data_IF_910289582615
#
_entry.id   IF_910289582615
#
_cell.length_a   1.000
_cell.length_b   1.000
_cell.length_c   1.000
_cell.angle_alpha   90.00
_cell.angle_beta   90.00
_cell.angle_gamma   90.00
#
_symmetry.space_group_name_H-M   'P 1'
#
loop_
_entity.id
_entity.type
_entity.pdbx_description
1 polymer ?
#
# COMPACT_ATOMS: atom_id res chain seq x y z
N UNK A 1 -5.99 -16.13 -9.05
CA UNK A 1 -4.71 -16.39 -8.32
C UNK A 1 -4.09 -17.12 -9.10
N UNK A 2 -3.14 -16.94 -9.79
CA UNK A 2 -2.59 -18.72 -9.94
C UNK A 2 -1.90 -19.40 -8.92
N UNK A 3 -2.01 -19.15 -7.52
CA UNK A 3 -1.79 -19.98 -6.38
C UNK A 3 -3.02 -20.44 -5.96
N UNK A 4 -3.97 -20.22 -6.14
CA UNK A 4 -5.36 -20.92 -6.32
C UNK A 4 -6.59 -21.16 -7.65
N UNK A 5 -5.73 -21.39 -8.74
CA UNK A 5 -6.35 -22.02 -9.84
C UNK A 5 -7.05 -23.04 -9.77
N UNK A 6 -7.11 -24.09 -8.62
CA UNK A 6 -7.67 -25.20 -8.66
C UNK A 6 -9.29 -25.46 -7.96
N UNK A 7 -9.64 -24.09 -7.24
CA UNK A 7 -10.52 -24.04 -7.00
C UNK A 7 -11.42 -24.33 -7.97
N UNK A 8 -12.93 -25.11 -7.48
CA UNK A 8 -13.76 -25.37 -8.52
C UNK A 8 -15.04 -24.39 -9.26
N UNK A 9 -15.17 -23.57 -8.31
CA UNK A 9 -15.00 -22.04 -8.89
C UNK A 9 -14.49 -21.54 -10.57
N UNK A 10 -12.81 -21.69 -10.24
CA UNK A 10 -12.10 -21.59 -11.43
C UNK A 10 -12.21 -21.96 -12.31
N UNK A 11 -11.79 -23.34 -11.68
CA UNK A 11 -11.97 -24.59 -12.82
C UNK A 11 -13.42 -24.58 -14.03
N UNK A 12 -14.56 -24.28 -13.60
CA UNK A 12 -16.00 -24.09 -13.90
C UNK A 12 -15.64 -22.36 -14.99
N UNK A 13 -15.26 -21.51 -14.26
CA UNK A 13 -15.23 -19.88 -14.38
C UNK A 13 -14.03 -20.22 -15.77
N UNK A 14 -13.21 -20.40 -15.77
CA UNK A 14 -11.29 -20.37 -16.74
C UNK A 14 -11.22 -21.57 -17.07
N UNK A 15 -12.21 -22.61 -17.56
CA UNK A 15 -11.04 -24.30 -17.69
C UNK A 15 -9.94 -24.29 -18.80
N UNK A 16 -9.91 -23.03 -19.57
CA UNK A 16 -9.06 -23.19 -20.40
C UNK A 16 -7.11 -22.83 -19.43
N UNK A 17 -7.51 -21.50 -18.44
CA UNK A 17 -6.39 -21.36 -18.01
C UNK A 17 -6.32 -21.68 -17.13
N UNK A 18 -6.80 -22.11 -16.32
CA UNK A 18 -6.89 -23.75 -15.17
C UNK A 18 -6.36 -24.92 -15.72
N UNK A 19 -6.45 -25.08 -16.23
CA UNK A 19 -5.72 -26.58 -17.48
C UNK A 19 -4.38 -25.95 -17.68
N UNK A 20 -4.00 -24.81 -18.13
CA UNK A 20 -2.82 -24.86 -18.32
C UNK A 20 -2.15 -24.34 -17.45
N UNK A 21 -2.58 -23.80 -16.33
CA UNK A 21 -1.21 -23.75 -15.60
C UNK A 21 -1.02 -24.81 -14.49
N UNK A 22 -2.09 -26.17 -14.19
CA UNK A 22 -1.84 -27.35 -14.09
C UNK A 22 -0.64 -28.04 -14.83
N UNK A 23 -1.33 -28.16 -16.33
CA UNK A 23 0.43 -28.24 -16.94
C UNK A 23 1.49 -28.29 -17.32
N UNK A 24 1.34 -27.20 -16.74
CA UNK A 24 2.84 -26.28 -16.73
C UNK A 24 3.34 -26.16 -15.35
N UNK A 25 2.93 -26.03 -14.65
CA UNK A 25 3.03 -26.00 -13.21
C UNK A 25 2.63 -24.19 -12.93
N UNK A 26 2.59 -23.73 -11.54
CA UNK A 26 2.40 -22.49 -11.49
C UNK A 26 3.69 -21.48 -11.44
N UNK A 27 4.91 -22.07 -10.94
CA UNK A 27 5.91 -21.36 -11.20
C UNK A 27 6.44 -20.83 -12.54
N UNK A 28 6.36 -21.85 -13.69
CA UNK A 28 6.82 -22.26 -15.10
C UNK A 28 5.11 -20.99 -15.86
N UNK A 29 4.39 -21.45 -15.62
CA UNK A 29 2.91 -20.06 -15.77
C UNK A 29 3.94 -18.73 -15.29
N UNK A 30 3.86 -18.42 -13.85
CA UNK A 30 4.03 -17.12 -13.59
C UNK A 30 5.26 -16.72 -14.47
N UNK A 31 6.35 -17.31 -14.51
CA UNK A 31 7.40 -17.15 -14.88
C UNK A 31 7.45 -16.20 -16.70
N UNK A 32 6.79 -17.44 -17.21
CA UNK A 32 6.28 -17.35 -18.40
C UNK A 32 5.84 -16.19 -18.83
N UNK A 33 4.04 -15.99 -17.77
CA UNK A 33 3.87 -14.35 -18.00
C UNK A 33 4.40 -13.17 -17.55
N UNK A 34 5.00 -13.29 -16.75
CA UNK A 34 5.93 -12.28 -16.34
C UNK A 34 7.19 -11.59 -17.49
N UNK A 35 7.79 -12.97 -18.04
CA UNK A 35 8.36 -12.83 -19.37
C UNK A 35 7.83 -12.45 -20.46
N UNK A 36 6.83 -12.82 -21.06
CA UNK A 36 5.55 -12.67 -22.21
C UNK A 36 5.32 -11.04 -21.81
N UNK A 37 4.83 -10.45 -20.62
CA UNK A 37 5.01 -8.98 -20.22
C UNK A 37 6.29 -7.86 -20.52
N UNK A 38 7.15 -8.96 -19.43
CA UNK A 38 8.18 -7.77 -20.13
C UNK A 38 8.79 -7.68 -21.64
N UNK A 39 8.77 -9.00 -22.51
CA UNK A 39 9.15 -8.68 -23.54
C UNK A 39 7.53 -7.96 -24.62
N UNK A 40 6.72 -7.08 -23.90
CA UNK A 40 5.78 -7.13 -24.63
C UNK A 40 5.90 -5.49 -24.04
N UNK A 41 6.54 -5.16 -22.82
CA UNK A 41 7.05 -3.67 -22.49
C UNK A 41 8.12 -4.08 -21.74
N UNK A 42 9.30 -3.79 -21.83
CA UNK A 42 10.85 -3.43 -21.26
C UNK A 42 10.19 -2.38 -19.73
N UNK A 43 9.43 -1.82 -20.24
CA UNK A 43 9.58 -0.29 -18.83
C UNK A 43 8.59 -1.07 -17.91
N UNK A 44 7.37 -1.72 -18.57
CA UNK A 44 6.71 -1.70 -17.40
C UNK A 44 7.18 -2.72 -16.14
N UNK A 45 6.01 -1.23 -14.92
CA UNK A 45 6.68 -1.82 -13.41
C UNK A 45 6.10 -2.97 -13.33
N UNK A 46 6.64 -4.25 -13.14
CA UNK A 46 5.12 -5.51 -12.88
C UNK A 46 5.41 -6.27 -11.39
N UNK A 47 4.49 -5.72 -11.18
CA UNK A 47 3.79 -6.36 -9.67
C UNK A 47 3.17 -7.89 -9.47
N UNK A 48 4.05 -8.62 -8.32
CA UNK A 48 3.49 -10.04 -8.38
C UNK A 48 2.41 -9.68 -7.06
N UNK A 49 0.93 -9.95 -7.18
CA UNK A 49 0.13 -9.43 -6.20
C UNK A 49 -0.70 -10.91 -5.92
N UNK A 50 -0.60 -11.01 -4.62
CA UNK A 50 -1.58 -11.88 -4.23
C UNK A 50 -2.01 -11.72 -2.78
N UNK A 51 -3.03 -12.27 -2.14
CA UNK A 51 -3.67 -12.10 -0.79
C UNK A 51 -2.75 -13.15 -0.08
N UNK A 52 -2.07 -14.12 -0.19
CA UNK A 52 -1.25 -14.46 0.44
C UNK A 52 -0.08 -14.04 0.84
N UNK A 53 -0.11 -14.27 2.05
CA UNK A 53 0.93 -13.24 3.15
C UNK A 53 2.03 -13.63 3.82
N UNK A 54 1.64 -15.14 3.87
CA UNK A 54 2.07 -16.47 4.18
C UNK A 54 4.08 -16.36 4.17
N UNK A 55 5.04 -17.32 4.67
CA UNK A 55 6.24 -17.63 4.34
C UNK A 55 6.19 -18.27 3.04
N UNK A 56 5.40 -19.37 3.22
CA UNK A 56 5.12 -20.72 2.15
C UNK A 56 5.21 -19.59 0.60
N UNK A 57 4.28 -19.08 0.99
CA UNK A 57 4.09 -17.68 -0.83
C UNK A 57 5.52 -16.77 -1.07
N UNK A 58 5.55 -16.73 0.17
CA UNK A 58 7.31 -15.43 -0.18
C UNK A 58 8.27 -16.67 -0.24
N UNK A 59 8.71 -17.96 0.01
CA UNK A 59 9.83 -18.94 0.06
C UNK A 59 9.41 -19.67 -1.52
N UNK A 60 8.42 -20.19 -1.85
CA UNK A 60 7.95 -21.11 -2.95
C UNK A 60 7.71 -20.25 -4.74
N UNK A 61 6.87 -18.51 -4.22
CA UNK A 61 6.33 -18.08 -5.50
C UNK A 61 7.39 -16.60 -5.64
N UNK A 62 7.45 -16.26 -4.37
CA UNK A 62 8.51 -14.64 -4.50
C UNK A 62 9.70 -14.81 -5.03
N UNK A 63 10.33 -15.77 -4.02
CA UNK A 63 11.77 -16.15 -3.78
C UNK A 63 12.03 -16.92 -5.48
N UNK A 64 11.59 -17.87 -5.72
CA UNK A 64 11.53 -18.12 -6.88
C UNK A 64 11.14 -17.98 -8.14
N UNK A 65 10.30 -16.62 -8.42
CA UNK A 65 10.23 -16.05 -9.31
C UNK A 65 11.51 -15.19 -10.19
N UNK A 66 12.28 -15.49 -10.99
CA UNK A 66 13.42 -14.89 -11.10
C UNK A 66 13.87 -15.65 -12.73
N UNK A 67 14.21 -15.02 -13.11
CA UNK A 67 15.04 -15.47 -14.55
C UNK A 67 15.68 -16.72 -14.73
N UNK A 68 16.70 -17.07 -15.95
CA UNK A 68 18.06 -17.50 -16.09
C UNK A 68 18.92 -17.42 -15.36
N UNK A 69 19.00 -15.82 -14.82
CA UNK A 69 20.43 -15.72 -14.20
C UNK A 69 20.37 -15.39 -12.61
N UNK A 70 18.94 -15.78 -12.22
CA UNK A 70 18.90 -15.31 -10.60
C UNK A 70 18.10 -14.27 -10.46
N UNK A 71 17.72 -12.89 -11.38
CA UNK A 71 17.23 -11.88 -10.94
C UNK A 71 15.80 -12.33 -10.61
N UNK A 72 15.24 -11.13 -9.91
CA UNK A 72 13.44 -11.24 -9.87
C UNK A 72 12.83 -10.77 -11.15
N UNK A 73 11.81 -11.64 -11.53
CA UNK A 73 11.52 -11.00 -13.18
C UNK A 73 9.94 -9.74 -12.50
N UNK A 74 10.05 -9.55 -11.22
CA UNK A 74 8.89 -8.69 -10.42
C UNK A 74 9.53 -7.27 -10.19
N UNK A 75 9.33 -6.38 -10.12
CA UNK A 75 9.48 -4.81 -9.54
C UNK A 75 9.22 -4.44 -8.24
N UNK A 76 7.75 -5.08 -8.09
CA UNK A 76 7.18 -4.84 -6.71
C UNK A 76 6.46 -5.48 -6.45
N UNK A 77 6.27 -6.15 -4.63
CA UNK A 77 5.57 -7.42 -4.38
C UNK A 77 4.04 -6.15 -3.78
N UNK A 78 2.77 -6.91 -4.47
CA UNK A 78 1.98 -6.39 -4.21
C UNK A 78 1.15 -7.41 -3.19
N UNK A 79 0.59 -6.58 -2.28
CA UNK A 79 -0.15 -7.21 -0.85
C UNK A 79 -1.50 -6.79 -1.02
N UNK A 80 -2.45 -8.09 -1.54
CA UNK A 80 -4.20 -7.59 -0.72
C UNK A 80 -4.15 -7.85 0.84
N UNK A 81 -4.57 -7.55 1.45
CA UNK A 81 -4.87 -7.19 2.46
C UNK A 81 -6.62 -6.98 3.54
N UNK A 82 -7.20 -7.80 2.56
CA UNK A 82 -8.56 -8.22 2.82
C UNK A 82 -9.00 -8.09 4.21
N UNK A 83 -9.08 -7.54 5.01
CA UNK A 83 -9.37 -8.17 6.95
C UNK A 83 -11.02 -8.16 6.60
N UNK A 84 -11.69 -9.18 6.07
CA UNK A 84 -12.99 -9.32 5.79
C UNK A 84 -13.42 -10.33 7.05
N UNK A 85 -12.17 -10.96 6.95
CA UNK A 85 -12.46 -12.26 8.24
C UNK A 85 -11.80 -11.40 9.90
N UNK A 86 -11.70 -10.19 9.82
CA UNK A 86 -10.75 -9.70 11.06
C UNK A 86 -10.02 -8.80 10.96
N UNK A 87 -9.51 -8.15 11.39
CA UNK A 87 -8.88 -6.57 11.35
C UNK A 87 -6.99 -7.87 11.69
N UNK A 88 -6.32 -7.18 11.12
CA UNK A 88 -5.01 -7.58 11.26
C UNK A 88 -4.59 -7.11 12.54
N UNK A 89 -4.60 -6.10 13.08
CA UNK A 89 -3.87 -4.97 13.94
C UNK A 89 -2.14 -4.79 13.37
N UNK A 90 -1.67 -4.25 14.31
CA UNK A 90 -0.22 -2.92 14.00
C UNK A 90 0.65 -4.75 13.99
N UNK A 91 0.57 -5.49 14.75
CA UNK A 91 1.52 -6.32 15.03
C UNK A 91 1.29 -7.31 13.49
N UNK A 92 0.63 -7.71 13.15
CA UNK A 92 0.65 -8.49 11.90
C UNK A 92 0.72 -7.81 10.93
N UNK A 93 0.67 -6.54 10.49
CA UNK A 93 0.98 -5.88 9.25
C UNK A 93 1.91 -5.57 9.16
N UNK A 94 3.00 -5.61 10.34
CA UNK A 94 4.01 -5.41 10.13
C UNK A 94 4.71 -6.39 9.85
N UNK A 95 4.87 -7.93 10.64
CA UNK A 95 5.08 -8.75 10.15
C UNK A 95 5.07 -9.31 8.79
N UNK A 96 3.89 -8.87 8.13
CA UNK A 96 3.96 -9.03 6.58
C UNK A 96 4.95 -8.03 5.67
N UNK A 97 4.87 -6.62 6.22
CA UNK A 97 5.99 -5.79 5.55
C UNK A 97 6.98 -6.73 5.51
N UNK A 98 7.98 -7.01 6.70
CA UNK A 98 9.04 -7.70 6.55
C UNK A 98 8.78 -8.70 6.44
N UNK A 99 8.32 -9.64 6.35
CA UNK A 99 8.39 -11.00 5.47
C UNK A 99 8.64 -10.91 3.51
N UNK A 100 8.05 -9.34 3.04
CA UNK A 100 8.44 -9.53 1.84
C UNK A 100 9.58 -7.71 1.44
N UNK A 101 9.56 -7.37 2.40
CA UNK A 101 10.56 -6.44 2.52
C UNK A 101 11.93 -7.03 2.46
N UNK A 102 12.61 -7.92 2.81
CA UNK A 102 13.65 -8.59 2.65
C UNK A 102 14.37 -9.41 0.97
N UNK A 103 13.13 -9.13 0.14
CA UNK A 103 12.78 -9.34 -1.39
C UNK A 103 13.84 -7.68 -1.86
N UNK A 104 14.33 -6.97 -0.93
CA UNK A 104 14.73 -5.89 -1.75
C UNK A 104 14.02 -4.73 -2.68
N UNK A 105 12.45 -5.04 -2.55
CA UNK A 105 12.03 -4.74 -3.67
C UNK A 105 10.50 -3.76 -3.02
N UNK A 106 9.76 -2.97 -3.52
CA UNK A 106 8.62 -2.38 -3.09
C UNK A 106 7.47 -2.50 -3.03
N UNK A 107 6.99 -2.29 -1.65
CA UNK A 107 5.75 -3.35 -1.32
C UNK A 107 4.50 -2.52 -1.43
N UNK A 108 3.32 -2.60 -2.55
CA UNK A 108 2.24 -1.93 -2.54
C UNK A 108 1.35 -2.91 -1.97
N UNK A 109 0.35 -2.41 -0.71
CA UNK A 109 -0.97 -2.63 -0.04
C UNK A 109 -1.97 -2.12 -1.09
N UNK A 110 -1.96 -3.50 -2.27
CA UNK A 110 -2.68 -3.18 -3.78
C UNK A 110 -4.49 -3.03 -3.56
N UNK A 111 -4.80 -3.65 -2.08
CA UNK A 111 -6.15 -4.21 -2.06
C UNK A 111 -6.56 -4.32 -0.76
N UNK A 112 -6.87 -2.63 0.06
CA UNK A 112 -7.13 -2.93 1.20
C UNK A 112 -8.54 -2.80 2.07
N UNK A 113 -9.16 -3.38 2.47
CA UNK A 113 -10.29 -3.28 2.92
C UNK A 113 -10.63 -3.77 4.34
N UNK A 114 -11.32 -3.05 5.30
CA UNK A 114 -11.70 -3.08 6.60
C UNK A 114 -12.92 -2.89 6.71
N UNK A 115 -13.72 -3.99 7.49
CA UNK A 115 -15.26 -3.57 7.32
C UNK A 115 -15.84 -3.05 8.58
N UNK A 116 -16.59 -2.26 8.68
CA UNK A 116 -17.57 -1.33 9.57
C UNK A 116 -18.63 -2.22 9.65
N UNK A 117 -18.58 -3.73 10.28
CA UNK A 117 -19.91 -4.31 10.74
C UNK A 117 -19.45 -5.55 10.44
N UNK A 118 -20.32 -6.51 11.74
CA UNK A 118 -20.62 -7.82 11.73
C UNK A 118 -21.36 -8.56 10.40
N UNK A 119 -20.93 -9.66 9.82
CA UNK A 119 -21.54 -10.70 9.23
C UNK A 119 -22.78 -11.41 9.85
N UNK A 120 -23.75 -11.27 10.16
CA UNK A 120 -25.14 -11.28 10.58
C UNK A 120 -26.04 -12.43 9.57
N UNK A 121 -27.05 -13.38 10.25
CA UNK A 121 -27.87 -13.41 9.25
C UNK A 121 -28.58 -12.84 8.21
N UNK A 122 -29.01 -11.87 8.46
CA UNK A 122 -29.42 -10.47 8.02
C UNK A 122 -28.75 -9.62 7.46
N UNK A 123 -27.80 -10.28 6.30
CA UNK A 123 -26.45 -9.60 6.06
C UNK A 123 -25.52 -9.13 6.67
N UNK A 124 -24.60 -8.33 5.61
CA UNK A 124 -23.42 -7.41 6.05
C UNK A 124 -23.17 -6.07 5.77
N UNK A 125 -23.67 -5.56 6.97
CA UNK A 125 -24.00 -3.92 6.86
C UNK A 125 -23.27 -3.36 7.57
N UNK A 126 -22.99 -1.86 7.41
CA UNK A 126 -22.11 -1.15 8.20
C UNK A 126 -22.85 -0.72 9.71
N UNK A 127 -22.78 -0.71 10.62
CA UNK A 127 -23.05 -0.52 12.34
C UNK A 127 -22.49 1.02 12.73
N UNK A 128 -23.16 2.03 13.52
CA UNK A 128 -22.32 3.08 13.88
C UNK A 128 -21.38 2.77 15.06
N UNK A 129 -20.95 1.60 15.95
CA UNK A 129 -20.16 1.07 16.57
C UNK A 129 -19.36 0.50 15.57
N UNK A 130 -19.79 -0.14 14.46
CA UNK A 130 -18.60 -1.03 13.77
C UNK A 130 -17.58 0.65 12.54
N UNK A 131 -18.41 1.56 12.39
CA UNK A 131 -17.77 2.52 11.74
C UNK A 131 -16.79 2.97 12.63
N UNK A 132 -17.10 3.76 14.01
CA UNK A 132 -16.10 4.24 14.85
C UNK A 132 -14.97 3.32 14.73
N UNK A 133 -14.73 1.66 14.96
CA UNK A 133 -14.08 0.97 15.15
C UNK A 133 -13.24 1.18 13.92
N UNK A 134 -13.89 0.86 12.75
CA UNK A 134 -13.19 0.91 11.40
C UNK A 134 -12.11 2.38 11.34
N UNK A 135 -12.92 3.38 11.33
CA UNK A 135 -11.83 4.72 11.67
C UNK A 135 -10.41 4.64 12.38
N UNK A 136 -10.65 3.85 13.71
CA UNK A 136 -9.64 3.82 14.58
C UNK A 136 -8.87 2.74 14.08
N UNK A 137 -9.34 1.28 13.86
CA UNK A 137 -8.21 0.04 13.06
C UNK A 137 -7.71 1.14 11.64
N UNK A 138 -8.59 1.39 10.58
CA UNK A 138 -7.84 2.04 9.59
C UNK A 138 -6.31 2.84 10.14
N UNK A 139 -6.71 3.75 11.04
CA UNK A 139 -5.98 4.86 11.23
C UNK A 139 -4.45 4.11 12.07
N UNK A 140 -4.70 3.08 12.91
CA UNK A 140 -3.74 1.51 12.73
C UNK A 140 -3.32 1.64 12.19
N UNK A 141 -3.35 1.00 11.23
CA UNK A 141 -3.06 0.51 10.15
C UNK A 141 -2.08 1.30 8.74
N UNK A 142 -2.89 2.21 8.42
CA UNK A 142 -2.65 3.25 7.48
C UNK A 142 -1.33 3.97 7.98
N UNK A 143 -1.37 4.45 9.35
CA UNK A 143 0.01 4.43 10.05
C UNK A 143 1.08 3.31 10.36
N UNK A 144 1.20 1.88 10.55
CA UNK A 144 2.11 1.67 10.34
C UNK A 144 2.69 0.83 8.64
N UNK A 145 1.42 1.39 7.94
CA UNK A 145 1.96 1.28 6.21
C UNK A 145 2.83 2.23 6.06
N UNK A 146 2.54 3.82 6.23
CA UNK A 146 3.01 4.99 5.89
C UNK A 146 4.45 4.82 6.62
N UNK A 147 4.85 4.29 7.87
CA UNK A 147 5.84 3.91 8.56
C UNK A 147 7.12 3.34 7.91
N UNK A 148 6.61 1.97 7.37
CA UNK A 148 7.59 1.10 6.65
C UNK A 148 8.02 1.26 5.52
N UNK A 149 9.69 1.29 5.73
CA UNK A 149 10.61 2.17 4.28
C UNK A 149 10.61 1.37 2.63
N UNK A 150 9.87 0.27 3.26
CA UNK A 150 9.43 -0.71 1.90
C UNK A 150 8.12 -0.60 1.26
N UNK A 151 7.68 0.20 2.10
CA UNK A 151 5.89 -0.07 1.70
C UNK A 151 6.08 1.83 0.57
N UNK A 152 5.48 1.82 -0.50
CA UNK A 152 5.20 2.90 -1.42
C UNK A 152 4.29 3.06 -1.79
N UNK A 153 3.65 2.02 -1.74
CA UNK A 153 1.88 2.43 -1.93
C UNK A 153 1.10 1.91 -1.31
N UNK A 154 -0.50 2.30 -1.16
CA UNK A 154 -1.48 1.58 -0.18
C UNK A 154 -2.84 2.03 -1.05
N UNK A 155 -3.36 0.96 -1.82
CA UNK A 155 -4.82 1.10 -2.26
C UNK A 155 -5.97 0.58 -1.79
N UNK A 156 -7.09 1.80 -1.42
CA UNK A 156 -8.03 0.92 -0.89
C UNK A 156 -9.29 0.39 -2.17
N UNK A 157 -9.41 -0.62 -1.33
CA UNK A 157 -10.45 -1.53 -2.54
C UNK A 157 -12.01 -0.88 -3.04
N UNK A 158 -12.70 -0.50 -2.04
CA UNK A 158 -13.65 0.08 -1.96
C UNK A 158 -13.97 1.24 -1.69
N UNK A 159 -14.54 2.21 -2.65
CA UNK A 159 -14.79 3.60 -2.06
C UNK A 159 -16.04 4.02 -1.25
N UNK A 160 -16.95 3.38 -1.60
CA UNK A 160 -18.22 2.63 -1.17
C UNK A 160 -18.91 1.83 -0.62
N UNK A 161 -19.60 1.38 0.12
CA UNK A 161 -20.49 0.42 0.47
C UNK A 161 -21.41 -0.11 -0.23
N UNK A 162 -21.67 0.86 -1.81
CA UNK A 162 -22.34 0.72 -2.49
C UNK A 162 -21.75 -0.37 -3.39
N UNK A 163 -22.73 -1.46 -3.96
CA UNK A 163 -21.82 -2.44 -4.59
C UNK A 163 -20.56 -2.94 -4.25
N UNK A 164 -19.98 -2.62 -2.84
CA UNK A 164 -18.88 -3.10 -2.56
C UNK A 164 -18.48 -4.42 -2.92
N UNK A 165 -16.96 -5.11 -2.99
CA UNK A 165 -16.85 -5.99 -3.21
C UNK A 165 -17.34 -7.23 -1.90
N UNK A 166 -18.18 -8.39 -2.25
CA UNK A 166 -18.31 -9.61 -1.36
C UNK A 166 -19.91 -8.42 -0.86
N UNK A 167 -19.94 -7.45 -0.68
CA UNK A 167 -21.40 -6.75 -0.14
C UNK A 167 -20.83 -6.43 1.26
N UNK A 168 -19.32 -5.93 1.45
CA UNK A 168 -18.88 -5.97 2.51
C UNK A 168 -19.12 -4.42 3.01
N UNK A 169 -19.29 -3.70 4.09
CA UNK A 169 -19.13 -2.52 4.54
C UNK A 169 -18.07 -2.02 4.98
N UNK A 170 -16.49 -2.28 3.77
CA UNK A 170 -15.89 -1.60 3.82
C UNK A 170 -15.57 -0.17 3.45
N UNK A 171 -16.17 0.33 2.44
CA UNK A 171 -16.63 2.07 1.86
C UNK A 171 -15.65 2.74 2.71
N UNK A 172 -15.18 4.05 2.66
CA UNK A 172 -14.96 5.30 3.29
C UNK A 172 -16.39 5.98 3.10
N UNK A 173 -17.17 5.38 2.36
CA UNK A 173 -18.64 6.06 2.39
C UNK A 173 -19.55 4.59 2.47
N UNK A 174 -20.66 5.40 2.70
CA UNK A 174 -21.80 4.38 3.33
C UNK A 174 -22.56 4.17 1.80
N UNK A 175 -23.61 3.27 1.78
CA UNK A 175 -24.38 3.26 0.32
C UNK A 175 -25.18 4.39 -0.07
N UNK A 176 -25.19 4.97 0.33
CA UNK A 176 -26.19 6.40 0.58
C UNK A 176 -25.26 7.82 0.06
N UNK A 177 -23.85 7.37 0.31
CA UNK A 177 -22.75 7.96 -0.21
C UNK A 177 -22.26 9.03 0.96
N UNK A 178 -23.29 8.95 1.84
CA UNK A 178 -22.65 9.69 3.18
C UNK A 178 -21.13 9.25 3.77
N UNK A 179 -20.11 10.19 4.38
CA UNK A 179 -19.01 10.34 4.63
C UNK A 179 -19.24 9.21 5.87
N UNK A 180 -18.14 7.91 5.81
CA UNK A 180 -17.87 7.44 7.15
C UNK A 180 -17.12 7.88 8.24
N UNK A 181 -17.16 7.84 9.52
CA UNK A 181 -16.02 8.42 9.91
C UNK A 181 -14.21 8.25 9.75
N UNK A 182 -14.18 6.95 9.25
CA UNK A 182 -12.35 6.49 8.54
C UNK A 182 -12.46 7.55 7.29
N UNK A 183 -13.42 8.18 6.43
CA UNK A 183 -12.87 9.05 5.39
C UNK A 183 -12.06 10.58 6.07
N UNK A 184 -12.90 10.87 7.07
CA UNK A 184 -12.78 12.07 7.86
C UNK A 184 -10.87 12.31 8.70
N UNK A 185 -10.99 10.67 9.17
CA UNK A 185 -10.03 10.36 9.94
C UNK A 185 -8.83 9.96 9.13
N UNK A 186 -8.85 9.40 7.72
CA UNK A 186 -7.68 9.72 6.47
C UNK A 186 -7.28 10.80 6.21
N UNK A 187 -8.50 11.61 6.11
CA UNK A 187 -8.38 12.58 5.67
C UNK A 187 -7.45 13.85 6.13
N UNK A 188 -7.85 13.54 7.29
CA UNK A 188 -6.98 14.45 8.69
C UNK A 188 -5.22 13.97 8.81
N UNK A 189 -5.26 12.73 8.79
CA UNK A 189 -3.80 12.27 8.86
C UNK A 189 -3.36 12.34 7.65
N UNK A 190 -3.69 11.82 5.92
CA UNK A 190 -3.04 12.12 5.08
C UNK A 190 -2.54 13.47 4.49
N UNK A 191 -3.43 14.40 4.43
CA UNK A 191 -3.90 15.97 3.97
C UNK A 191 -3.57 16.26 4.98
N UNK A 192 -3.47 16.52 6.44
CA UNK A 192 -3.39 17.39 7.24
C UNK A 192 -1.82 16.83 8.38
N UNK A 193 -1.61 15.55 8.64
CA UNK A 193 -0.57 15.18 9.85
C UNK A 193 0.49 15.30 9.20
N UNK A 194 0.50 14.32 7.95
CA UNK A 194 1.74 13.24 7.32
C UNK A 194 1.85 14.15 5.90
N UNK A 195 1.32 15.54 5.68
CA UNK A 195 1.53 16.55 5.02
C UNK A 195 2.65 17.48 5.10
N UNK A 196 3.48 17.60 5.03
CA UNK A 196 4.84 18.03 5.19
C UNK A 196 4.64 19.76 5.01
N UNK A 197 4.71 20.43 6.04
CA UNK A 197 5.00 21.58 6.94
C UNK A 197 5.51 22.26 7.44
N UNK A 198 6.64 23.37 7.36
CA UNK A 198 7.45 23.95 8.77
C UNK A 198 7.82 25.43 8.21
N UNK A 199 9.09 25.72 9.62
CA UNK A 199 9.28 26.72 9.52
C UNK A 199 10.75 26.43 10.46
N UNK A 200 12.22 27.45 10.18
CA UNK A 200 13.21 26.94 10.97
C UNK A 200 13.97 28.30 10.39
N UNK A 201 14.98 28.64 11.44
CA UNK A 201 15.86 29.95 11.72
C UNK A 201 17.24 29.57 11.29
N UNK A 202 17.97 29.84 10.89
CA UNK A 202 19.54 30.44 10.27
C UNK A 202 20.43 30.52 11.43
N UNK A 203 21.94 30.20 11.28
CA UNK A 203 23.02 29.82 11.80
C UNK A 203 24.06 31.19 11.31
N UNK A 204 25.47 31.03 11.29
CA UNK A 204 26.82 31.35 10.98
C UNK A 204 26.50 30.62 9.96
N UNK A 205 26.36 31.71 8.68
CA UNK A 205 26.43 31.36 7.44
C UNK A 205 25.25 31.16 6.82
N UNK A 206 24.28 31.12 7.36
CA UNK A 206 22.90 30.54 6.36
C UNK A 206 22.17 29.58 6.40
N UNK A 207 23.06 28.40 6.76
CA UNK A 207 22.19 26.91 6.44
C UNK A 207 21.19 26.68 7.55
N UNK A 208 20.20 25.63 6.95
CA UNK A 208 19.33 24.90 8.12
C UNK A 208 18.96 23.93 7.58
N UNK A 209 18.38 22.75 8.17
CA UNK A 209 18.02 21.62 8.00
C UNK A 209 16.69 21.07 8.70
N UNK A 210 16.14 20.26 7.52
CA UNK A 210 14.35 19.38 7.63
C UNK A 210 14.13 18.33 7.31
N UNK A 211 13.40 17.52 7.15
CA UNK A 211 13.12 16.20 7.16
C UNK A 211 11.34 15.99 7.22
N UNK A 212 11.02 16.14 5.60
CA UNK A 212 9.89 15.87 4.89
C UNK A 212 9.36 14.32 5.80
N UNK A 213 8.10 13.47 5.65
CA UNK A 213 7.99 12.07 4.75
C UNK A 213 8.91 11.90 3.58
N UNK A 214 9.23 11.13 3.58
CA UNK A 214 9.46 11.39 1.48
C UNK A 214 8.15 12.17 1.54
N UNK A 215 8.95 13.03 1.07
CA UNK A 215 8.18 14.47 1.31
C UNK A 215 9.12 15.70 1.83
N UNK A 216 8.24 16.81 1.77
CA UNK A 216 9.18 18.27 1.44
C UNK A 216 8.71 19.08 2.58
N UNK A 217 9.26 20.11 2.44
CA UNK A 217 9.12 20.94 3.42
C UNK A 217 8.57 22.07 2.87
N UNK A 218 8.34 23.67 3.41
CA UNK A 218 8.50 24.51 3.02
C UNK A 218 9.09 25.40 4.36
N UNK A 219 10.21 26.41 4.17
CA UNK A 219 11.01 27.56 4.96
C UNK A 219 10.77 28.39 4.85
N UNK A 220 9.80 29.43 6.00
CA UNK A 220 9.90 30.57 5.90
C UNK A 220 10.76 31.20 6.52
N UNK A 221 11.76 32.32 6.19
CA UNK A 221 12.54 33.25 6.83
C UNK A 221 12.05 34.43 6.97
N UNK A 222 12.33 35.06 8.36
CA UNK A 222 11.66 36.45 8.59
C UNK A 222 12.86 37.09 9.38
N UNK A 223 13.57 38.49 9.18
CA UNK A 223 14.61 39.05 9.27
C UNK A 223 14.25 40.50 10.26
N UNK A 224 12.71 40.19 10.12
CA UNK A 224 12.34 41.31 11.07
C UNK A 224 12.25 43.07 10.70
N UNK A 225 12.55 42.83 9.37
CA UNK A 225 12.40 44.40 7.67
C UNK A 225 11.72 43.78 6.64
N UNK A 226 12.25 42.49 6.32
CA UNK A 226 11.87 41.44 4.99
C UNK A 226 11.59 39.78 5.62
N UNK A 227 10.42 39.32 4.74
CA UNK A 227 9.91 37.83 4.94
C UNK A 227 10.28 37.42 3.27
N UNK A 228 11.40 35.92 3.74
CA UNK A 228 12.13 35.62 2.78
C UNK A 228 11.51 34.53 2.57
N UNK A 229 11.45 33.40 2.11
CA UNK A 229 10.78 31.80 1.98
C UNK A 229 12.39 31.33 0.83
N UNK A 230 12.11 29.86 1.10
CA UNK A 230 12.80 28.42 0.99
C UNK A 230 12.00 27.67 0.78
N UNK A 231 12.25 26.37 0.51
CA UNK A 231 11.88 24.84 0.21
C UNK A 231 13.12 23.42 0.07
N UNK A 232 12.48 22.75 0.50
CA UNK A 232 13.84 21.55 0.19
C UNK A 232 12.85 20.14 0.29
N UNK A 233 13.64 18.95 0.43
CA UNK A 233 12.92 17.85 0.58
C UNK A 233 13.91 16.56 1.00
N UNK A 234 13.59 15.66 1.79
CA UNK A 234 13.84 14.81 2.61
C UNK A 234 13.77 13.20 2.08
N UNK A 235 14.68 12.41 1.34
CA UNK A 235 14.45 11.38 0.87
C UNK A 235 15.38 10.28 1.53
N UNK A 236 15.05 9.20 0.71
CA UNK A 236 16.03 8.04 1.46
C UNK A 236 17.73 8.13 0.84
N UNK A 237 18.20 8.49 -0.61
CA UNK A 237 19.21 9.07 -1.26
C UNK A 237 20.08 10.48 -0.75
N UNK A 238 19.21 11.42 0.25
CA UNK A 238 19.81 12.42 0.79
C UNK A 238 21.20 12.44 1.08
N UNK A 239 21.94 13.21 0.62
CA UNK A 239 23.45 12.19 0.95
C UNK A 239 24.27 13.52 1.29
N UNK A 240 23.85 14.45 2.17
CA UNK A 240 24.57 15.68 2.32
C UNK A 240 23.56 17.06 2.08
N UNK A 241 24.11 18.47 2.63
CA UNK A 241 23.04 19.02 2.81
C UNK A 241 22.43 19.74 1.54
N UNK A 242 21.21 20.02 2.13
CA UNK A 242 20.39 21.06 0.96
C UNK A 242 20.14 22.76 1.13
N UNK A 243 21.52 23.24 0.08
CA UNK A 243 21.46 24.27 -0.03
C UNK A 243 20.15 25.12 -0.32
N UNK A 244 19.52 26.49 0.33
CA UNK A 244 18.77 26.51 -0.09
C UNK A 244 18.64 27.91 -0.06
N UNK A 245 18.65 28.72 -0.84
CA UNK A 245 18.27 30.56 -1.44
C UNK A 245 17.27 30.97 -1.19
N UNK A 246 17.36 32.36 -0.82
CA UNK A 246 16.13 32.69 -0.16
C UNK A 246 15.73 34.45 -1.12
N UNK A 247 14.69 34.91 -1.16
CA UNK A 247 14.22 35.56 -2.18
C UNK A 247 13.11 37.24 -1.37
#
# INVERSE_FOLDING_TARGET
EATHYDRQQCIERSPILTAAIREMGVGDYVRQAFQTARRANPDATLLINDYRTDPAYADTVIKELTDADGKPLYDVIGIQSHMHGGYWGAKRTWDVCETFARFGKPLHFTEVTVVSGPRTDAGWKTTPDGEVRQARQVAEFYTVLFSHPAVEAITWWDFSDQSAWQGAPAGFLRDDMSPKPVYDELMKRIKGQWWTRTTVRTGDGGMAGFRGFLGDYTITVDDGRKTRSGTFTLDKTTTGPVEVRME
#
